data_IF_529708397155
#
_entry.id   IF_529708397155
#
_cell.length_a   1.000
_cell.length_b   1.000
_cell.length_c   1.000
_cell.angle_alpha   90.00
_cell.angle_beta   90.00
_cell.angle_gamma   90.00
#
_symmetry.space_group_name_H-M   'P 1'
#
loop_
_entity.id
_entity.type
_entity.pdbx_description
1 polymer ?
#
# COMPACT_ATOMS: atom_id res chain seq x y z
N UNK A 1 -0.74 -5.35 -8.01
CA UNK A 1 -1.83 -5.66 -8.35
C UNK A 1 -2.56 -5.94 -7.00
N UNK A 2 -2.77 -6.69 -5.94
CA UNK A 2 -3.81 -6.30 -4.70
C UNK A 2 -3.82 -5.50 -4.33
N UNK A 3 -3.11 -4.29 -4.00
CA UNK A 3 -3.18 -3.02 -3.49
C UNK A 3 -3.80 -2.24 -4.28
N UNK A 4 -3.86 -2.61 -5.78
CA UNK A 4 -5.28 -1.47 -6.50
C UNK A 4 -6.52 -2.12 -6.47
N UNK A 5 -6.50 -3.41 -6.46
CA UNK A 5 -7.50 -4.26 -6.01
C UNK A 5 -8.56 -3.97 -5.13
N UNK A 6 -7.65 -3.96 -3.95
CA UNK A 6 -7.61 -3.53 -2.42
C UNK A 6 -8.64 -1.94 -2.32
N UNK A 7 -7.86 -1.31 -2.98
CA UNK A 7 -8.45 0.41 -2.85
C UNK A 7 -9.11 0.57 -3.73
N UNK A 8 -9.33 0.01 -5.15
CA UNK A 8 -10.69 -0.27 -5.73
C UNK A 8 -12.42 -0.43 -4.73
N UNK A 9 -11.74 -1.16 -4.01
CA UNK A 9 -13.09 -2.49 -3.28
C UNK A 9 -13.53 -1.35 -2.29
N UNK A 10 -12.30 -0.91 -1.63
CA UNK A 10 -11.94 0.23 -0.58
C UNK A 10 -13.37 1.49 -0.99
N UNK A 11 -12.64 1.91 -1.84
CA UNK A 11 -13.52 3.38 -2.55
C UNK A 11 -14.72 3.38 -2.64
N UNK A 12 -15.45 1.90 -3.71
CA UNK A 12 -17.02 1.55 -3.91
C UNK A 12 -17.57 1.49 -2.50
N UNK A 13 -16.84 1.05 -1.35
CA UNK A 13 -17.67 0.52 -0.30
C UNK A 13 -18.01 2.02 1.00
N UNK A 14 -16.94 3.31 0.46
CA UNK A 14 -16.74 3.92 1.38
C UNK A 14 -16.96 5.64 1.06
N UNK A 15 -16.73 5.25 -0.51
CA UNK A 15 -17.16 6.68 -1.20
C UNK A 15 -15.93 7.76 -1.01
N UNK A 16 -14.87 7.19 -0.51
CA UNK A 16 -13.96 8.46 -0.79
C UNK A 16 -12.41 7.27 -1.11
N UNK A 17 -11.62 8.55 -2.08
CA UNK A 17 -10.77 7.95 -2.59
C UNK A 17 -9.60 7.66 -1.65
N UNK A 18 -9.01 6.50 -2.26
CA UNK A 18 -7.98 5.46 -1.16
C UNK A 18 -6.63 5.63 -1.80
N UNK A 19 -5.67 5.92 -1.48
CA UNK A 19 -4.63 6.14 -1.39
C UNK A 19 -3.31 4.92 -1.59
N UNK A 20 -2.60 4.67 -1.83
CA UNK A 20 -1.19 3.32 -1.75
C UNK A 20 -0.33 4.24 -1.06
N UNK A 21 0.33 3.77 -0.05
CA UNK A 21 1.83 4.36 0.65
C UNK A 21 2.88 2.66 -0.35
N UNK A 22 3.46 3.20 -1.04
CA UNK A 22 4.21 2.14 -1.22
C UNK A 22 4.92 1.47 -0.01
N UNK A 23 4.98 -0.24 -0.27
CA UNK A 23 4.44 -1.04 -1.19
C UNK A 23 3.01 -1.87 -1.32
N UNK A 24 2.73 -1.69 0.04
CA UNK A 24 1.33 -2.34 0.35
C UNK A 24 0.15 -1.92 1.62
N UNK A 25 0.15 -0.61 1.74
CA UNK A 25 -0.74 0.13 2.78
C UNK A 25 -1.54 1.05 2.16
N UNK A 26 -2.79 1.03 2.32
CA UNK A 26 -3.76 1.99 1.66
C UNK A 26 -3.93 3.18 2.76
N UNK A 27 -3.94 4.14 2.28
CA UNK A 27 -4.30 5.19 3.13
C UNK A 27 -5.59 5.93 2.79
N UNK A 28 -6.55 6.34 3.50
CA UNK A 28 -7.76 7.57 3.76
C UNK A 28 -7.31 8.56 4.11
N UNK A 29 -7.25 9.70 3.28
CA UNK A 29 -7.48 10.98 4.21
C UNK A 29 -6.01 10.65 5.02
N UNK A 30 -4.56 10.20 4.58
CA UNK A 30 -3.27 10.25 4.95
C UNK A 30 -3.18 9.48 6.35
N UNK A 31 -4.14 8.24 6.31
CA UNK A 31 -4.39 7.74 7.70
C UNK A 31 -4.28 6.14 7.01
N UNK A 32 -3.70 4.88 7.82
CA UNK A 32 -3.56 3.62 7.35
C UNK A 32 -4.67 3.21 7.79
N UNK A 33 -5.49 2.19 6.35
CA UNK A 33 -6.89 2.04 6.54
C UNK A 33 -6.84 0.45 6.11
N UNK A 34 -5.80 -0.22 5.99
CA UNK A 34 -5.12 -1.45 5.22
C UNK A 34 -4.00 -1.52 5.31
N UNK A 35 -3.18 -2.95 5.62
CA UNK A 35 -2.15 -3.48 5.14
C UNK A 35 -2.04 -4.83 4.07
N UNK A 36 -1.33 -4.86 3.37
CA UNK A 36 -1.58 -6.51 2.80
C UNK A 36 -0.46 -6.78 2.86
N UNK A 37 0.13 -8.63 3.43
CA UNK A 37 0.93 -9.05 3.57
C UNK A 37 0.64 -10.35 1.93
N UNK A 38 1.72 -10.46 1.06
CA UNK A 38 2.13 -11.25 0.48
C UNK A 38 2.88 -12.52 1.52
N UNK A 39 3.13 -14.08 1.48
CA UNK A 39 3.78 -15.02 1.72
C UNK A 39 3.58 -16.01 0.43
N UNK A 40 5.38 -16.26 0.23
CA UNK A 40 5.40 -17.28 -0.86
C UNK A 40 5.74 -17.94 -0.67
N UNK A 41 5.98 -19.40 -1.21
CA UNK A 41 6.54 -20.51 -1.23
C UNK A 41 7.55 -20.79 -2.50
N UNK A 42 8.50 -21.14 -2.77
CA UNK A 42 9.13 -21.14 -3.62
C UNK A 42 9.72 -22.71 -3.48
N UNK A 43 9.67 -23.54 -4.44
CA UNK A 43 9.69 -25.21 -5.05
C UNK A 43 11.68 -24.97 -5.30
N UNK A 44 12.47 -25.65 -4.05
CA UNK A 44 13.99 -24.61 -3.75
C UNK A 44 14.68 -25.93 -5.15
N UNK A 45 14.01 -26.90 -6.07
CA UNK A 45 14.66 -27.70 -6.80
C UNK A 45 14.27 -27.06 -8.54
N UNK A 46 13.08 -26.60 -8.09
CA UNK A 46 12.99 -26.03 -9.94
C UNK A 46 13.13 -24.29 -9.65
N UNK A 47 12.81 -23.99 -8.53
CA UNK A 47 13.18 -22.38 -8.47
C UNK A 47 11.45 -21.70 -8.66
N UNK A 48 10.54 -22.97 -8.94
CA UNK A 48 9.50 -21.79 -9.31
C UNK A 48 8.29 -21.48 -8.36
N UNK A 49 7.50 -20.92 -8.38
CA UNK A 49 6.53 -20.51 -6.87
C UNK A 49 5.80 -21.42 -7.18
N UNK A 50 5.84 -22.27 -5.77
CA UNK A 50 4.60 -22.91 -5.30
C UNK A 50 2.88 -22.81 -5.01
N UNK A 51 3.13 -21.49 -4.53
CA UNK A 51 2.02 -21.00 -4.07
C UNK A 51 2.47 -19.20 -3.31
N UNK A 52 1.44 -18.61 -3.55
CA UNK A 52 1.06 -17.39 -2.64
C UNK A 52 -0.41 -17.46 -1.59
N UNK A 53 0.27 -16.68 -0.65
CA UNK A 53 -1.12 -16.48 -0.19
C UNK A 53 -0.97 -15.07 0.34
N UNK A 54 -2.00 -14.38 -0.06
CA UNK A 54 -2.37 -12.97 0.20
C UNK A 54 -3.04 -12.64 1.28
N UNK A 55 -3.23 -12.00 2.15
CA UNK A 55 -3.53 -11.75 3.70
C UNK A 55 -4.01 -10.08 3.21
N UNK A 56 -5.23 -9.65 3.69
CA UNK A 56 -5.89 -8.35 4.04
C UNK A 56 -6.19 -7.82 5.21
N UNK A 57 -5.37 -6.56 5.78
CA UNK A 57 -5.70 -6.29 7.37
C UNK A 57 -6.34 -5.15 7.15
N UNK A 58 -7.74 -5.21 6.74
CA UNK A 58 -8.72 -3.72 6.75
C UNK A 58 -9.21 -3.56 7.79
N UNK A 59 -8.64 -2.19 8.38
CA UNK A 59 -9.63 -1.24 9.89
C UNK A 59 -10.72 -0.59 9.04
N UNK A 60 -11.58 -1.57 9.59
CA UNK A 60 -12.84 -1.25 9.22
C UNK A 60 -14.04 -0.26 9.79
N UNK A 61 -13.62 -0.11 11.30
CA UNK A 61 -14.08 0.99 12.15
C UNK A 61 -13.04 1.21 13.16
N UNK A 62 -13.40 2.35 13.75
CA UNK A 62 -12.37 2.83 14.99
C UNK A 62 -12.65 1.82 16.09
N UNK A 63 -11.72 1.19 16.99
CA UNK A 63 -12.12 0.86 18.01
C UNK A 63 -12.88 1.65 19.24
N UNK A 64 -13.88 1.22 20.17
CA UNK A 64 -14.77 1.77 21.07
C UNK A 64 -14.00 2.64 21.85
N UNK A 65 -12.43 2.32 22.06
CA UNK A 65 -11.67 3.00 23.18
C UNK A 65 -10.63 3.73 22.12
N UNK A 66 -10.78 4.46 20.81
CA UNK A 66 -9.74 4.78 19.87
C UNK A 66 -8.83 4.03 20.09
N UNK A 67 -7.77 4.72 18.90
CA UNK A 67 -6.43 4.08 18.74
C UNK A 67 -5.81 4.47 19.74
N UNK A 68 -4.42 2.98 20.04
CA UNK A 68 -3.90 3.04 20.99
C UNK A 68 -2.77 4.38 20.67
N UNK A 69 -2.44 4.74 21.29
CA UNK A 69 -1.41 6.14 21.43
C UNK A 69 -0.05 6.12 20.58
N UNK A 70 0.22 5.23 19.99
CA UNK A 70 1.47 4.81 19.23
C UNK A 70 0.98 5.15 17.97
N UNK A 71 -0.44 4.86 17.61
CA UNK A 71 -1.41 4.66 16.54
C UNK A 71 -1.99 5.46 16.27
N UNK A 72 -2.53 6.11 17.46
CA UNK A 72 -3.62 7.27 16.65
C UNK A 72 -3.32 8.03 15.93
N UNK A 73 -1.93 8.88 15.11
CA UNK A 73 -1.11 9.85 14.28
C UNK A 73 -1.38 8.73 13.10
N UNK A 74 -1.32 7.65 12.68
CA UNK A 74 -1.37 6.62 11.67
C UNK A 74 -2.42 6.03 11.26
N UNK A 75 -3.06 5.54 12.05
CA UNK A 75 -3.85 4.54 12.54
C UNK A 75 -5.13 5.54 11.46
N UNK A 76 -6.22 5.13 10.62
CA UNK A 76 -7.45 4.88 10.13
C UNK A 76 -8.32 4.37 10.27
N UNK A 77 -9.78 4.25 9.59
CA UNK A 77 -10.86 3.34 9.42
C UNK A 77 -11.30 3.78 8.06
N UNK A 78 -11.72 1.96 7.46
CA UNK A 78 -12.54 2.16 6.29
C UNK A 78 -13.43 2.94 6.70
N UNK A 79 -14.62 3.03 7.50
CA UNK A 79 -16.06 3.62 7.59
C UNK A 79 -15.71 4.61 8.73
N UNK A 80 -16.39 5.84 9.10
CA UNK A 80 -16.33 6.98 9.73
C UNK A 80 -16.95 6.91 10.72
N UNK A 81 -18.26 5.52 10.41
CA UNK A 81 -19.16 5.24 11.54
C UNK A 81 -19.62 3.97 11.17
N UNK A 82 -20.30 3.57 12.50
CA UNK A 82 -20.76 1.90 12.02
C UNK A 82 -21.22 1.45 10.78
N UNK A 83 -20.81 0.39 9.87
CA UNK A 83 -21.22 0.53 8.83
C UNK A 83 -22.51 -0.99 9.14
N UNK A 84 -23.05 -0.93 7.94
CA UNK A 84 -24.16 -2.20 7.92
C UNK A 84 -24.08 -3.14 8.06
N UNK A 85 -24.64 -4.17 8.79
CA UNK A 85 -24.17 -5.51 8.99
C UNK A 85 -23.65 -6.33 7.49
N UNK A 86 -22.73 -7.07 7.58
CA UNK A 86 -22.00 -8.23 6.46
C UNK A 86 -21.43 -6.64 5.46
N UNK A 87 -20.87 -5.66 6.14
CA UNK A 87 -19.42 -4.93 5.66
C UNK A 87 -18.40 -5.61 5.38
N UNK A 88 -18.20 -6.51 6.23
CA UNK A 88 -16.72 -7.20 6.35
C UNK A 88 -17.05 -8.34 5.12
N UNK A 89 -18.07 -8.69 4.98
CA UNK A 89 -18.24 -9.76 3.53
C UNK A 89 -18.24 -9.00 2.68
N UNK A 90 -18.88 -7.88 2.44
CA UNK A 90 -18.85 -6.71 1.00
C UNK A 90 -17.23 -6.35 0.47
N UNK A 91 -16.70 -5.96 1.79
CA UNK A 91 -15.26 -5.63 1.27
C UNK A 91 -14.66 -7.01 0.54
N UNK A 92 -14.84 -8.16 1.31
CA UNK A 92 -13.78 -9.45 0.65
C UNK A 92 -14.51 -9.68 -0.44
N UNK A 93 -15.68 -9.48 -1.27
CA UNK A 93 -16.47 -9.87 -2.21
C UNK A 93 -15.91 -9.04 -2.85
N UNK A 94 -15.78 -7.59 -2.63
CA UNK A 94 -15.58 -6.16 -3.81
C UNK A 94 -14.05 -7.23 -4.04
N UNK A 95 -13.28 -6.98 -3.49
CA UNK A 95 -11.67 -6.99 -3.08
C UNK A 95 -11.35 -8.50 -4.12
N UNK A 96 -12.67 -9.48 -4.03
CA UNK A 96 -11.66 -10.59 -5.09
C UNK A 96 -12.49 -10.71 -6.40
N UNK A 97 -14.03 -9.81 -6.64
CA UNK A 97 -14.18 -9.68 -7.83
C UNK A 97 -13.18 -8.74 -8.90
N UNK A 98 -12.50 -7.31 -7.85
CA UNK A 98 -11.54 -6.40 -8.16
C UNK A 98 -10.34 -7.16 -8.73
N UNK A 99 -9.41 -8.15 -7.54
CA UNK A 99 -8.61 -8.76 -7.95
C UNK A 99 -8.29 -9.67 -9.13
N UNK A 100 -9.80 -10.66 -9.14
CA UNK A 100 -9.64 -11.59 -10.57
C UNK A 100 -9.67 -10.89 -11.82
N UNK A 101 -10.46 -9.91 -11.85
CA UNK A 101 -10.82 -8.57 -13.05
C UNK A 101 -9.23 -8.49 -13.12
N UNK A 102 -8.51 -7.99 -12.32
CA UNK A 102 -7.04 -7.55 -12.87
C UNK A 102 -6.23 -8.83 -12.88
N UNK A 103 -6.39 -9.76 -12.48
CA UNK A 103 -5.32 -10.60 -12.48
C UNK A 103 -5.59 -11.44 -13.63
N UNK A 104 -6.98 -11.65 -14.58
CA UNK A 104 -7.08 -12.03 -15.89
C UNK A 104 -6.46 -11.17 -17.08
N UNK A 105 -6.44 -9.69 -16.76
CA UNK A 105 -5.30 -8.50 -17.57
C UNK A 105 -4.07 -8.82 -17.70
N UNK A 106 -3.47 -9.89 -16.83
CA UNK A 106 -2.08 -10.44 -17.16
C UNK A 106 -0.96 -9.58 -16.21
N UNK A 107 0.04 -9.99 -16.10
CA UNK A 107 1.40 -9.35 -15.16
C UNK A 107 1.66 -7.85 -15.28
N UNK A 108 1.20 -7.28 -16.51
CA UNK A 108 1.60 -5.68 -17.06
C UNK A 108 0.47 -5.50 -17.67
N UNK A 109 -0.98 -5.70 -16.51
CA UNK A 109 -2.24 -4.64 -16.83
C UNK A 109 -2.42 -3.32 -16.51
N UNK A 110 -3.54 -2.44 -16.61
CA UNK A 110 -3.92 -1.57 -16.41
C UNK A 110 -3.50 -1.21 -15.22
N UNK A 111 -3.28 -1.68 -14.09
CA UNK A 111 -3.60 -2.12 -12.31
C UNK A 111 -1.75 -1.46 -12.47
N UNK A 112 -0.95 -1.22 -13.16
CA UNK A 112 0.33 -0.87 -12.74
C UNK A 112 0.25 1.08 -12.91
N UNK A 113 -0.42 1.22 -14.07
CA UNK A 113 -0.81 3.35 -13.77
C UNK A 113 -1.70 3.24 -12.98
N UNK A 114 -2.51 2.84 -12.56
CA UNK A 114 -3.69 3.14 -11.43
C UNK A 114 -2.81 2.93 -10.05
N UNK A 115 -1.73 2.27 -10.18
CA UNK A 115 -1.43 1.91 -8.76
C UNK A 115 -0.38 3.41 -8.64
N UNK A 116 -0.02 3.62 -9.89
CA UNK A 116 1.19 5.51 -9.94
C UNK A 116 -0.15 6.37 -9.44
N UNK A 117 -0.76 6.07 -10.27
CA UNK A 117 -1.68 7.28 -9.84
C UNK A 117 -1.80 7.76 -8.43
N UNK A 118 -2.14 6.34 -7.77
CA UNK A 118 -2.67 6.28 -6.24
C UNK A 118 -1.32 6.19 -5.50
N UNK A 119 -0.68 6.55 -5.82
CA UNK A 119 0.93 6.60 -4.93
C UNK A 119 0.92 7.58 -4.05
N UNK A 120 0.45 7.66 -2.75
CA UNK A 120 0.14 8.31 -1.64
C UNK A 120 2.39 9.29 -1.54
N UNK A 121 2.62 8.94 -2.05
CA UNK A 121 4.45 9.32 -1.74
C UNK A 121 4.90 9.83 -2.37
N UNK A 122 4.93 10.10 -3.98
CA UNK A 122 5.26 10.68 -5.15
C UNK A 122 5.23 11.95 -4.98
N UNK A 123 6.23 13.23 -5.12
CA UNK A 123 6.32 14.44 -4.82
C UNK A 123 6.73 14.64 -3.17
N UNK A 124 6.94 13.60 -2.30
CA UNK A 124 7.10 14.24 -0.85
C UNK A 124 8.17 13.74 -0.77
N UNK A 125 8.81 14.36 0.35
CA UNK A 125 9.96 14.20 1.27
C UNK A 125 9.90 13.31 1.91
N UNK A 126 10.37 12.09 1.90
CA UNK A 126 11.15 11.04 2.93
C UNK A 126 12.08 10.42 3.68
N UNK A 127 12.16 9.64 4.86
CA UNK A 127 13.42 9.56 5.38
C UNK A 127 12.99 8.04 4.80
N UNK A 128 13.93 7.36 4.13
CA UNK A 128 14.27 6.08 3.58
C UNK A 128 15.53 5.70 4.88
N UNK A 129 15.11 4.51 5.39
CA UNK A 129 16.01 3.37 5.71
C UNK A 129 16.50 2.34 5.25
N UNK A 130 17.51 2.47 4.78
CA UNK A 130 18.32 1.23 3.78
C UNK A 130 18.55 -0.02 5.41
N UNK A 131 18.61 -1.25 5.20
CA UNK A 131 18.84 -2.24 5.81
C UNK A 131 20.21 -2.26 5.78
N UNK A 132 20.64 -2.13 7.05
CA UNK A 132 22.06 -2.05 7.05
C UNK A 132 22.99 -0.74 7.23
N UNK A 133 22.38 0.23 6.92
CA UNK A 133 22.81 1.40 6.72
C UNK A 133 22.18 2.89 7.07
N UNK A 134 22.58 4.07 7.49
CA UNK A 134 22.11 5.12 8.20
C UNK A 134 21.17 5.51 7.41
N UNK A 135 19.89 6.05 8.05
CA UNK A 135 19.19 6.86 7.20
C UNK A 135 19.33 8.28 6.71
N UNK A 136 18.66 7.99 5.49
CA UNK A 136 19.00 9.41 4.51
C UNK A 136 17.55 10.06 4.10
N UNK A 137 17.49 11.56 4.20
CA UNK A 137 16.32 11.91 3.00
C UNK A 137 16.18 11.88 1.88
N UNK A 138 15.02 11.74 1.33
CA UNK A 138 14.80 11.49 -0.47
C UNK A 138 13.97 11.88 -0.82
N UNK A 139 13.55 12.88 -2.07
CA UNK A 139 12.51 12.57 -2.29
C UNK A 139 11.96 11.92 -3.68
N UNK A 140 10.80 11.41 -3.35
CA UNK A 140 10.13 10.30 -3.79
C UNK A 140 9.50 10.90 -5.59
N UNK A 141 10.17 10.55 -6.64
CA UNK A 141 9.55 10.53 -7.91
C UNK A 141 8.54 9.93 -8.51
N UNK A 142 7.85 8.92 -8.00
CA UNK A 142 7.36 7.95 -8.21
C UNK A 142 7.41 6.10 -7.89
N UNK A 143 7.16 5.45 -9.12
CA UNK A 143 7.33 4.09 -9.42
C UNK A 143 7.65 3.48 -10.46
N UNK A 144 8.71 2.59 -10.70
CA UNK A 144 9.53 2.21 -11.97
C UNK A 144 8.41 1.25 -12.45
N UNK A 145 8.61 0.72 -13.87
CA UNK A 145 8.16 -0.96 -14.27
C UNK A 145 7.56 -1.88 -13.92
N UNK A 146 9.10 -2.01 -12.98
CA UNK A 146 8.86 -3.39 -11.80
C UNK A 146 8.64 -2.93 -10.50
N UNK A 147 8.08 -2.11 -10.39
CA UNK A 147 7.14 -1.43 -9.05
C UNK A 147 7.76 -1.33 -7.61
N UNK A 148 9.11 -1.07 -8.00
CA UNK A 148 10.42 -0.26 -7.10
C UNK A 148 9.88 1.12 -6.62
N UNK A 149 10.57 1.39 -5.72
CA UNK A 149 10.15 3.13 -5.55
C UNK A 149 11.61 3.65 -6.33
N UNK A 150 10.97 4.48 -6.93
CA UNK A 150 11.81 5.83 -7.26
C UNK A 150 12.26 7.03 -6.72
N UNK A 151 13.28 7.23 -6.00
CA UNK A 151 13.37 8.01 -5.58
C UNK A 151 15.11 9.07 -6.08
N UNK A 152 15.09 10.27 -5.22
CA UNK A 152 16.00 10.74 -5.35
C UNK A 152 16.73 11.49 -3.96
N UNK A 153 17.68 10.80 -3.66
CA UNK A 153 18.13 11.28 -2.23
C UNK A 153 18.66 12.65 -1.71
N UNK A 154 19.11 13.29 -0.83
CA UNK A 154 19.32 14.04 -0.90
C UNK A 154 20.97 14.50 -1.15
N UNK A 155 20.91 15.42 -1.71
CA UNK A 155 22.51 15.65 -2.31
C UNK A 155 22.95 14.74 -3.54
N UNK A 156 22.29 13.47 -4.11
CA UNK A 156 22.59 13.05 -5.42
C UNK A 156 21.88 13.27 -6.43
N UNK A 157 22.37 13.40 -7.41
CA UNK A 157 22.10 14.07 -9.04
C UNK A 157 21.29 13.38 -9.34
N UNK A 158 21.29 11.77 -9.49
CA UNK A 158 20.62 10.45 -10.46
C UNK A 158 19.59 10.18 -9.28
N UNK A 159 18.06 9.91 -9.63
CA UNK A 159 17.49 8.84 -9.37
C UNK A 159 17.81 7.46 -9.16
N UNK A 160 17.57 6.83 -7.51
CA UNK A 160 17.55 5.33 -7.50
C UNK A 160 16.40 4.92 -7.63
N UNK A 161 16.43 3.54 -7.95
CA UNK A 161 15.18 2.51 -7.64
C UNK A 161 15.63 1.74 -6.24
N UNK A 162 14.66 1.49 -5.53
CA UNK A 162 14.66 0.39 -4.34
C UNK A 162 13.85 -0.55 -4.43
N UNK A 163 13.92 -1.75 -4.00
CA UNK A 163 12.70 -2.71 -3.58
C UNK A 163 12.44 -2.68 -2.53
N UNK A 164 11.19 -3.15 -2.04
CA UNK A 164 10.73 -3.24 -1.00
C UNK A 164 11.63 -4.27 0.20
N UNK A 165 12.20 -4.84 -0.23
CA UNK A 165 13.24 -5.61 0.83
C UNK A 165 14.60 -5.10 0.80
N UNK A 166 14.87 -3.89 0.36
CA UNK A 166 16.12 -3.25 0.46
C UNK A 166 15.77 -1.94 1.51
N UNK A 167 14.55 -1.47 1.81
CA UNK A 167 14.50 0.15 2.26
C UNK A 167 13.05 -0.24 3.07
N UNK A 168 13.09 0.59 4.05
CA UNK A 168 12.23 1.01 4.77
C UNK A 168 11.69 2.78 4.45
N UNK A 169 10.52 3.19 4.15
CA UNK A 169 10.24 4.28 3.96
C UNK A 169 9.30 5.26 5.22
N UNK A 170 9.79 6.08 5.85
CA UNK A 170 9.15 6.96 6.42
C UNK A 170 8.69 8.18 5.99
N UNK A 171 7.28 8.36 5.76
CA UNK A 171 6.41 9.61 5.60
C UNK A 171 6.64 10.87 6.87
N UNK A 172 7.55 12.01 6.13
CA UNK A 172 7.58 13.32 7.34
C UNK A 172 6.37 13.84 7.60
N UNK A 173 5.77 13.54 8.68
CA UNK A 173 4.85 13.41 9.67
C UNK A 173 4.18 15.39 9.20
N UNK A 174 3.55 15.68 8.29
CA UNK A 174 3.48 17.43 8.29
C UNK A 174 2.68 17.47 7.09
N UNK A 175 3.27 16.41 5.92
CA UNK A 175 2.94 16.41 4.77
C UNK A 175 1.49 16.06 4.04
N UNK A 176 0.99 15.87 5.56
CA UNK A 176 -0.86 14.56 5.09
C UNK A 176 -2.02 15.55 5.01
N UNK A 177 -1.71 17.36 4.81
CA UNK A 177 -3.03 17.68 5.00
C UNK A 177 -3.39 17.87 3.11
#
# INVERSE_FOLDING_TARGET
>A
MAAVAAARAAEQLCGTPIQIKWVNDLWKNGKKVCGILTEAAVDLESGMLDYAVLGLGFNLVQPSGGWPKELAAVAGSLFDSAPAPGARAAVAAAFLNEFWALYHTGLRGSWLDDYRRRQALTGRHVTLVPNGSEPRGATVLGIDDDCRLLVRCDGDLAPTAFGSDEIRVIPELGALA
#
